data_IF_906942420205
#
_entry.id   IF_906942420205
#
_cell.length_a   1.000
_cell.length_b   1.000
_cell.length_c   1.000
_cell.angle_alpha   90.00
_cell.angle_beta   90.00
_cell.angle_gamma   90.00
#
_symmetry.space_group_name_H-M   'P 1'
#
loop_
_entity.id
_entity.type
_entity.pdbx_description
1 polymer ?
#
# COMPACT_ATOMS: atom_id res chain seq x y z
N UNK A 1 -2.50 10.00 25.11
CA UNK A 1 -2.68 10.81 23.56
C UNK A 1 -3.87 10.67 23.18
N UNK A 2 -4.18 12.03 22.68
CA UNK A 2 -5.69 12.82 22.30
C UNK A 2 -5.24 12.13 20.71
N UNK A 3 -6.06 11.62 20.13
CA UNK A 3 -5.80 11.67 18.60
C UNK A 3 -6.41 12.50 17.59
N UNK A 4 -6.91 12.98 17.93
CA UNK A 4 -7.83 14.57 17.36
C UNK A 4 -7.57 16.10 17.94
N UNK A 5 -6.67 16.02 19.31
CA UNK A 5 -6.19 17.50 19.59
C UNK A 5 -5.89 18.25 18.44
N UNK A 6 -4.86 17.05 17.73
CA UNK A 6 -3.76 18.34 16.86
C UNK A 6 -4.75 18.58 15.97
N UNK A 7 -5.58 17.97 15.28
CA UNK A 7 -6.59 18.03 14.03
C UNK A 7 -7.43 18.81 14.45
N UNK A 8 -8.39 18.48 15.57
CA UNK A 8 -9.94 19.51 16.34
C UNK A 8 -9.57 20.91 15.62
N UNK A 9 -8.74 21.19 15.10
CA UNK A 9 -8.67 22.81 15.18
C UNK A 9 -9.08 22.88 13.31
N UNK A 10 -9.25 22.38 12.73
CA UNK A 10 -9.46 22.00 11.51
C UNK A 10 -11.04 22.08 11.56
N UNK A 11 -11.71 21.59 12.45
CA UNK A 11 -13.42 21.57 12.62
C UNK A 11 -13.93 23.07 13.32
N UNK A 12 -13.09 22.62 14.35
CA UNK A 12 -13.55 23.99 15.25
C UNK A 12 -12.47 25.14 15.49
N UNK A 13 -12.74 26.46 15.34
CA UNK A 13 -11.83 27.47 16.03
C UNK A 13 -10.95 27.50 17.28
N UNK A 14 -12.23 27.32 17.76
CA UNK A 14 -11.72 26.92 19.56
C UNK A 14 -11.89 25.40 19.64
N UNK A 15 -11.42 24.32 19.74
CA UNK A 15 -12.39 23.18 20.23
C UNK A 15 -12.51 22.82 21.99
N UNK A 16 -13.48 22.84 21.98
CA UNK A 16 -14.04 22.23 23.85
C UNK A 16 -13.11 20.63 23.84
N UNK A 17 -12.58 19.98 25.45
CA UNK A 17 -12.25 18.91 25.29
C UNK A 17 -13.45 17.60 24.83
N UNK A 18 -14.99 18.30 25.09
CA UNK A 18 -16.11 17.61 24.93
C UNK A 18 -16.15 17.17 23.21
N UNK A 19 -15.92 17.96 22.33
CA UNK A 19 -15.68 18.09 21.02
C UNK A 19 -14.72 17.45 20.67
N UNK A 20 -13.47 17.26 21.60
CA UNK A 20 -12.38 16.04 21.11
C UNK A 20 -12.62 15.06 21.76
N UNK A 21 -12.83 14.79 22.86
CA UNK A 21 -13.58 13.52 22.94
C UNK A 21 -14.63 12.64 21.93
N UNK A 22 -15.36 13.67 21.79
CA UNK A 22 -16.69 12.86 20.57
C UNK A 22 -15.76 12.62 19.54
N UNK A 23 -14.93 13.18 18.84
CA UNK A 23 -14.21 13.00 17.69
C UNK A 23 -13.12 11.69 17.78
N UNK A 24 -12.62 11.65 18.95
CA UNK A 24 -11.51 10.12 19.52
C UNK A 24 -12.83 9.18 19.50
N UNK A 25 -13.71 9.28 20.27
CA UNK A 25 -14.56 7.87 19.90
C UNK A 25 -15.03 7.63 18.70
N UNK A 26 -14.99 8.81 17.49
CA UNK A 26 -15.79 8.12 16.69
C UNK A 26 -14.79 7.98 15.65
N UNK A 27 -13.22 8.41 15.55
CA UNK A 27 -11.70 7.71 14.90
C UNK A 27 -12.00 6.37 15.67
N UNK A 28 -12.27 6.08 16.58
CA UNK A 28 -11.82 4.85 17.64
C UNK A 28 -12.37 3.73 16.81
N UNK A 29 -13.94 4.45 16.28
CA UNK A 29 -15.37 3.36 15.94
C UNK A 29 -14.40 3.03 14.02
N UNK A 30 -13.88 4.37 13.77
CA UNK A 30 -13.51 4.60 12.32
C UNK A 30 -12.61 3.37 11.88
N UNK A 31 -10.95 3.62 12.86
CA UNK A 31 -10.33 2.93 12.83
C UNK A 31 -10.64 1.27 13.33
N UNK A 32 -11.19 0.71 13.73
CA UNK A 32 -12.04 -0.39 14.19
C UNK A 32 -12.67 -1.22 12.60
N UNK A 33 -13.26 -0.31 12.73
CA UNK A 33 -13.67 -0.52 10.94
C UNK A 33 -12.80 -0.92 9.60
N UNK A 34 -12.27 0.19 9.74
CA UNK A 34 -10.93 -0.14 8.89
C UNK A 34 -9.85 -0.92 8.79
N UNK A 35 -9.81 -1.50 9.97
CA UNK A 35 -8.93 -2.43 10.32
C UNK A 35 -9.57 -3.96 9.88
N UNK A 36 -11.20 -4.30 9.50
CA UNK A 36 -12.11 -5.37 9.29
C UNK A 36 -12.22 -5.61 7.86
N UNK A 37 -11.62 -4.96 7.24
CA UNK A 37 -11.73 -4.46 5.79
C UNK A 37 -10.73 -5.79 5.07
N UNK A 38 -10.89 -6.13 3.84
CA UNK A 38 -10.25 -6.73 3.26
C UNK A 38 -8.97 -6.09 2.32
N UNK A 39 -7.83 -6.71 2.05
CA UNK A 39 -7.13 -5.61 1.26
C UNK A 39 -7.37 -5.10 0.47
N UNK A 40 -8.26 -5.63 -0.44
CA UNK A 40 -9.03 -4.95 -1.66
C UNK A 40 -9.63 -3.76 -1.07
N UNK A 41 -10.94 -4.04 -0.15
CA UNK A 41 -11.42 -3.16 0.21
C UNK A 41 -10.68 -2.03 0.68
N UNK A 42 -9.42 -1.73 1.52
CA UNK A 42 -8.18 -1.34 2.15
C UNK A 42 -8.18 -0.35 0.89
N UNK A 43 -7.82 -0.80 -0.22
CA UNK A 43 -7.02 -0.03 -1.43
C UNK A 43 -8.24 0.74 -1.76
N UNK A 44 -9.17 0.44 -2.26
CA UNK A 44 -10.43 1.45 -2.27
C UNK A 44 -11.07 2.20 -0.97
N UNK A 45 -10.95 2.13 0.44
CA UNK A 45 -10.94 2.87 1.11
C UNK A 45 -9.74 3.78 0.54
N UNK A 46 -8.96 3.73 0.88
CA UNK A 46 -7.72 4.72 0.41
C UNK A 46 -7.90 5.76 -0.85
N UNK A 47 -8.85 4.61 -1.99
CA UNK A 47 -8.53 5.81 -2.86
C UNK A 47 -9.83 6.79 -2.83
N UNK A 48 -10.50 5.97 -2.14
CA UNK A 48 -11.93 6.92 -1.48
C UNK A 48 -11.40 8.52 -0.54
N UNK A 49 -10.83 8.04 0.30
CA UNK A 49 -10.29 8.70 1.28
C UNK A 49 -9.22 10.09 0.72
N UNK A 50 -8.37 9.38 -0.29
CA UNK A 50 -7.59 10.07 -0.77
C UNK A 50 -8.05 11.27 -1.58
N UNK A 51 -8.95 10.71 -2.47
CA UNK A 51 -9.95 11.51 -2.88
C UNK A 51 -10.68 12.49 -2.57
N UNK A 52 -11.24 12.02 -1.50
CA UNK A 52 -11.81 13.02 -0.50
C UNK A 52 -10.75 14.53 -0.12
N UNK A 53 -9.78 14.33 -0.59
CA UNK A 53 -8.46 15.61 -0.18
C UNK A 53 -8.84 16.58 -1.49
N UNK A 54 -9.04 15.91 -2.31
CA UNK A 54 -9.38 16.69 -3.60
C UNK A 54 -10.83 17.14 -3.79
N UNK A 55 -11.76 17.19 -2.95
CA UNK A 55 -13.10 17.92 -2.90
C UNK A 55 -13.75 16.36 -3.54
N UNK A 56 -13.36 15.37 -4.12
CA UNK A 56 -14.76 14.47 -4.30
C UNK A 56 -15.46 13.66 -3.35
N UNK A 57 -16.51 13.45 -3.43
CA UNK A 57 -17.33 13.13 -2.68
C UNK A 57 -17.04 11.64 -1.98
N UNK A 58 -17.04 11.39 -0.59
CA UNK A 58 -16.79 10.13 -0.33
C UNK A 58 -17.81 8.95 -0.51
N UNK A 59 -17.20 7.93 -1.36
CA UNK A 59 -18.51 6.96 -1.49
C UNK A 59 -19.53 6.54 -0.24
N UNK A 60 -20.06 5.75 -0.86
CA UNK A 60 -21.67 5.92 -0.07
C UNK A 60 -21.51 5.22 1.36
N UNK A 61 -20.95 3.89 1.66
CA UNK A 61 -20.60 3.02 2.45
C UNK A 61 -19.75 3.48 3.73
N UNK A 62 -18.46 4.39 2.97
CA UNK A 62 -18.14 5.16 3.59
C UNK A 62 -18.36 6.35 4.27
N UNK A 63 -19.25 6.97 3.85
CA UNK A 63 -19.90 8.19 4.40
C UNK A 63 -21.19 7.75 5.27
N UNK A 64 -21.79 6.79 4.91
CA UNK A 64 -22.65 6.39 6.10
C UNK A 64 -22.50 6.13 7.91
N UNK A 65 -20.90 5.26 7.10
CA UNK A 65 -20.33 4.65 8.57
C UNK A 65 -19.68 6.09 8.92
N UNK A 66 -18.71 7.07 8.71
CA UNK A 66 -18.46 8.07 9.23
C UNK A 66 -19.60 8.61 9.74
N UNK A 67 -20.71 8.73 9.51
CA UNK A 67 -22.03 9.96 9.92
C UNK A 67 -22.62 8.75 11.19
N UNK A 68 -22.72 7.93 10.82
CA UNK A 68 -23.12 6.87 11.99
C UNK A 68 -21.64 6.82 12.98
N UNK A 69 -20.54 6.84 12.60
CA UNK A 69 -19.44 6.83 13.87
C UNK A 69 -18.96 8.21 14.48
N UNK A 70 -19.74 9.75 13.79
CA UNK A 70 -20.04 11.12 14.37
C UNK A 70 -21.14 11.27 15.32
N UNK A 71 -22.48 10.65 14.52
CA UNK A 71 -23.56 10.84 15.00
C UNK A 71 -23.62 10.36 16.61
N UNK A 72 -23.00 8.96 16.43
CA UNK A 72 -23.03 8.67 18.09
C UNK A 72 -22.54 9.29 19.39
N UNK A 73 -21.94 10.14 19.31
CA UNK A 73 -21.05 11.28 20.00
C UNK A 73 -21.82 11.93 20.02
N UNK A 74 -22.57 12.91 18.74
CA UNK A 74 -22.98 14.15 18.68
C UNK A 74 -23.98 13.95 17.37
N UNK A 75 -25.45 13.88 18.09
CA UNK A 75 -26.47 13.66 18.05
C UNK A 75 -27.41 14.66 16.33
N UNK A 76 -26.59 15.46 16.18
CA UNK A 76 -27.32 16.85 15.80
C UNK A 76 -26.04 17.10 14.60
N UNK A 77 -25.37 15.83 14.33
CA UNK A 77 -24.69 15.60 12.86
C UNK A 77 -25.37 14.96 12.37
N UNK A 78 -25.48 15.81 10.98
CA UNK A 78 -25.57 15.11 9.17
C UNK A 78 -24.34 15.52 8.43
N UNK A 79 -24.40 14.61 7.97
CA UNK A 79 -23.07 14.22 7.03
C UNK A 79 -23.35 15.58 6.09
N UNK A 80 -24.39 15.91 5.37
CA UNK A 80 -24.16 16.92 4.55
C UNK A 80 -24.10 18.11 5.08
N UNK A 81 -23.58 19.13 4.43
CA UNK A 81 -22.45 20.11 4.74
C UNK A 81 -21.43 20.26 5.57
N UNK A 82 -21.09 18.88 5.96
CA UNK A 82 -20.47 18.83 6.94
C UNK A 82 -19.47 17.30 6.46
N UNK A 83 -19.13 17.13 5.29
CA UNK A 83 -18.43 16.06 4.60
C UNK A 83 -17.01 16.19 5.51
N UNK A 84 -16.57 17.58 5.08
CA UNK A 84 -14.73 17.63 5.69
C UNK A 84 -14.19 17.32 7.23
N UNK A 85 -15.50 17.01 7.73
CA UNK A 85 -15.29 16.46 9.00
C UNK A 85 -15.19 15.14 9.34
N UNK A 86 -16.19 14.63 8.18
CA UNK A 86 -16.25 12.72 8.16
C UNK A 86 -14.15 12.50 7.32
N UNK A 87 -13.95 13.32 6.57
CA UNK A 87 -12.61 13.19 5.72
C UNK A 87 -11.73 13.43 6.58
N UNK A 88 -11.91 14.00 7.57
CA UNK A 88 -11.01 14.08 8.42
C UNK A 88 -11.06 13.24 9.76
N UNK A 89 -11.96 13.05 9.95
CA UNK A 89 -11.71 11.67 10.91
C UNK A 89 -11.44 10.45 10.49
N UNK A 90 -11.92 10.05 9.00
CA UNK A 90 -11.69 9.31 8.40
C UNK A 90 -10.07 9.22 8.12
N UNK A 91 -9.13 10.15 7.75
CA UNK A 91 -8.10 10.12 7.38
C UNK A 91 -6.85 10.03 8.94
N UNK A 92 -7.62 10.53 9.91
CA UNK A 92 -6.81 10.12 11.18
C UNK A 92 -7.00 9.13 11.66
N UNK A 93 -8.11 8.37 11.41
CA UNK A 93 -8.47 7.21 11.61
C UNK A 93 -7.39 6.04 11.04
N UNK A 94 -7.31 6.32 9.59
CA UNK A 94 -6.27 5.49 8.98
C UNK A 94 -4.73 5.86 9.52
N UNK A 95 -4.71 7.01 9.76
CA UNK A 95 -3.25 6.92 10.55
C UNK A 95 -3.25 6.18 11.66
N UNK A 96 -3.85 6.44 12.85
CA UNK A 96 -3.81 5.65 14.00
C UNK A 96 -3.48 3.87 13.42
N UNK A 97 -4.65 3.99 12.58
CA UNK A 97 -4.63 2.20 11.90
C UNK A 97 -3.48 1.86 11.61
N UNK A 98 -2.59 2.34 10.68
CA UNK A 98 -1.22 2.48 9.97
C UNK A 98 -0.29 2.78 11.23
N UNK A 99 -0.25 2.96 12.07
CA UNK A 99 0.62 3.16 13.37
C UNK A 99 0.49 2.20 14.32
N UNK A 100 -0.62 1.92 14.14
CA UNK A 100 -0.71 0.82 15.58
C UNK A 100 -1.02 -0.61 15.29
N UNK A 101 -1.66 -0.74 13.92
CA UNK A 101 -1.81 -2.09 13.69
C UNK A 101 -0.25 -3.03 14.08
N UNK A 102 -0.38 -4.15 14.46
CA UNK A 102 0.40 -5.13 14.50
C UNK A 102 1.18 -5.69 13.31
N UNK A 103 2.16 -5.71 13.15
CA UNK A 103 2.87 -6.72 11.73
C UNK A 103 3.15 -7.83 11.95
N UNK A 104 2.43 -8.94 11.35
CA UNK A 104 2.58 -10.55 11.41
C UNK A 104 3.59 -10.25 10.07
N UNK A 105 4.71 -11.84 10.49
CA UNK A 105 5.36 -11.95 9.12
C UNK A 105 5.09 -12.08 7.79
N UNK A 106 3.84 -12.38 7.66
CA UNK A 106 3.25 -12.50 6.34
C UNK A 106 3.52 -11.29 5.25
N UNK A 107 3.73 -9.89 5.84
CA UNK A 107 3.73 -8.76 5.13
C UNK A 107 2.65 -8.17 4.19
N UNK A 108 1.30 -8.43 4.20
CA UNK A 108 0.35 -7.90 3.21
C UNK A 108 -0.72 -8.05 4.32
N UNK A 109 -1.47 -7.13 5.16
CA UNK A 109 -2.10 -6.94 5.96
C UNK A 109 -3.18 -5.92 5.27
N UNK A 110 -4.80 -5.79 5.98
CA UNK A 110 -5.41 -4.78 5.15
C UNK A 110 -4.61 -3.11 5.78
N UNK A 111 -4.01 -3.24 6.39
CA UNK A 111 -3.45 -1.94 7.31
C UNK A 111 -2.16 -1.29 6.34
N UNK A 112 -1.39 -3.04 5.47
CA UNK A 112 -0.67 -2.69 4.91
C UNK A 112 -0.77 -1.85 3.52
N UNK A 113 -2.26 -2.35 3.34
CA UNK A 113 -2.65 -1.92 1.64
C UNK A 113 -3.51 -0.86 1.98
N UNK A 114 -3.87 -0.91 2.83
CA UNK A 114 -4.32 0.85 3.16
C UNK A 114 -2.78 1.97 3.20
N UNK A 115 -1.94 1.32 4.36
CA UNK A 115 -1.09 2.22 4.07
C UNK A 115 0.03 2.55 2.47
N UNK A 116 0.00 1.44 1.91
CA UNK A 116 0.62 1.69 0.46
C UNK A 116 -0.08 2.42 -0.47
N UNK A 117 -1.50 2.21 -0.53
CA UNK A 117 -2.28 2.73 -1.56
C UNK A 117 -2.28 4.49 -1.16
N UNK A 118 -2.69 4.79 0.38
CA UNK A 118 -2.92 5.71 0.62
C UNK A 118 -1.43 6.57 0.49
N UNK A 119 -0.20 6.01 0.99
CA UNK A 119 1.00 6.69 0.09
C UNK A 119 1.19 7.00 -1.44
N UNK A 120 0.61 6.18 -1.83
CA UNK A 120 1.00 6.07 -3.71
C UNK A 120 -0.30 7.22 -3.93
N UNK A 121 -1.29 7.62 -3.54
CA UNK A 121 -2.56 8.23 -4.15
C UNK A 121 -2.17 9.34 -3.65
N UNK A 122 -1.80 9.81 -2.18
CA UNK A 122 -1.54 11.41 -1.43
C UNK A 122 -0.15 11.95 -1.76
N UNK A 123 0.79 10.88 -2.34
CA UNK A 123 1.81 11.64 -2.90
C UNK A 123 1.72 12.37 -4.19
N UNK A 124 0.85 11.57 -5.06
CA UNK A 124 0.50 12.06 -6.17
C UNK A 124 -1.07 13.20 -6.54
N UNK A 125 -0.82 14.07 -5.50
CA UNK A 125 -1.83 15.50 -5.42
C UNK A 125 -1.23 16.69 -5.32
N UNK A 126 -1.92 17.47 -5.47
CA UNK A 126 -1.58 18.77 -5.58
C UNK A 126 -1.62 19.01 -4.15
N UNK A 127 -0.71 20.26 -3.74
CA UNK A 127 -1.05 20.71 -2.12
C UNK A 127 -2.59 21.22 -1.67
N UNK A 128 -2.85 21.07 -0.36
CA UNK A 128 -4.17 21.13 -0.18
C UNK A 128 -3.57 22.95 0.30
N UNK A 129 -4.52 23.83 -0.13
CA UNK A 129 -4.50 25.31 0.28
C UNK A 129 -4.87 25.41 1.36
N UNK A 130 -5.90 24.93 1.92
CA UNK A 130 -5.74 25.32 3.95
C UNK A 130 -4.84 24.43 4.46
N UNK A 131 -3.85 25.34 4.97
CA UNK A 131 -2.87 24.58 6.10
C UNK A 131 -2.94 23.03 6.92
N UNK A 132 -3.90 23.49 7.29
CA UNK A 132 -3.91 22.01 8.62
C UNK A 132 -4.09 21.28 7.69
N UNK A 133 -5.15 21.39 6.94
CA UNK A 133 -5.57 20.14 6.24
C UNK A 133 -4.31 19.30 5.19
N UNK A 134 -3.26 20.28 4.90
CA UNK A 134 -2.12 20.21 3.96
C UNK A 134 -1.00 19.40 5.30
N UNK A 135 -1.27 19.65 6.80
CA UNK A 135 -0.24 19.11 7.38
C UNK A 135 -1.21 18.25 7.97
N UNK A 136 -2.12 17.62 7.67
CA UNK A 136 -2.69 16.31 8.12
C UNK A 136 -2.59 15.02 6.78
N UNK A 137 -2.37 15.85 5.65
CA UNK A 137 -2.15 14.79 4.65
C UNK A 137 -0.71 14.46 4.55
N UNK A 138 0.61 15.50 5.07
CA UNK A 138 1.71 15.10 5.56
C UNK A 138 2.09 14.43 6.46
N UNK A 139 1.47 14.46 7.45
CA UNK A 139 1.30 13.40 8.77
C UNK A 139 0.66 12.18 8.42
N UNK A 140 -0.17 12.03 7.53
CA UNK A 140 -0.88 10.76 7.22
C UNK A 140 0.27 9.83 5.72
N UNK A 141 0.84 11.02 5.53
CA UNK A 141 2.06 10.06 4.00
C UNK A 141 2.59 10.00 4.94
N UNK A 142 3.88 10.18 5.92
CA UNK A 142 4.59 10.32 6.96
C UNK A 142 4.27 8.59 7.64
N UNK A 143 3.02 8.52 8.20
CA UNK A 143 2.82 7.73 8.76
C UNK A 143 2.78 6.71 7.97
N UNK A 144 2.13 6.33 6.76
CA UNK A 144 1.79 5.25 5.47
C UNK A 144 3.43 4.91 5.19
N UNK A 145 4.17 5.94 4.98
CA UNK A 145 5.42 5.59 4.38
C UNK A 145 6.90 4.81 5.42
N UNK A 146 6.14 5.63 6.62
CA UNK A 146 7.04 4.28 7.75
C UNK A 146 6.63 3.02 8.00
N UNK A 147 5.00 2.78 8.41
CA UNK A 147 4.50 1.55 8.10
C UNK A 147 5.15 0.94 6.73
N UNK A 148 5.09 1.04 5.71
CA UNK A 148 5.02 0.01 4.19
C UNK A 148 7.02 -0.56 4.75
N UNK A 149 8.05 0.87 4.75
CA UNK A 149 8.67 0.78 5.11
C UNK A 149 9.45 -0.46 6.06
N UNK A 150 8.64 -0.46 7.39
CA UNK A 150 8.68 -1.07 8.61
C UNK A 150 8.11 -2.64 8.20
N UNK A 151 7.15 -2.99 7.69
CA UNK A 151 6.63 -3.94 6.97
C UNK A 151 7.63 -4.37 5.94
N UNK A 152 8.18 -4.14 5.12
CA UNK A 152 9.20 -4.47 3.71
C UNK A 152 10.09 -5.06 4.61
N UNK A 153 10.51 -4.77 5.60
CA UNK A 153 12.13 -4.60 6.63
C UNK A 153 11.56 -6.11 7.28
N UNK A 154 10.27 -5.99 8.22
CA UNK A 154 10.23 -7.20 9.01
C UNK A 154 10.03 -8.53 8.64
N UNK A 155 9.22 -8.25 7.27
CA UNK A 155 8.56 -9.34 6.49
C UNK A 155 9.79 -9.75 6.21
N UNK A 156 11.01 -9.67 5.97
CA UNK A 156 12.07 -10.29 5.33
C UNK A 156 13.36 -10.68 6.40
N UNK A 157 12.81 -10.34 7.29
CA UNK A 157 13.39 -11.47 8.71
C UNK A 157 13.54 -12.72 8.47
N UNK A 158 14.80 -13.20 8.40
CA UNK A 158 14.72 -14.93 8.25
C UNK A 158 14.20 -15.70 10.33
N UNK A 159 13.60 -16.31 9.61
CA UNK A 159 12.49 -17.22 11.05
C UNK A 159 14.01 -17.78 11.37
N UNK A 160 13.82 -17.98 12.74
CA UNK A 160 15.16 -19.08 13.64
C UNK A 160 14.60 -20.37 13.16
N UNK A 161 15.14 -21.23 12.59
CA UNK A 161 14.86 -22.59 12.98
C UNK A 161 14.79 -23.29 14.05
N UNK A 162 13.53 -23.40 14.59
CA UNK A 162 13.93 -24.24 15.79
C UNK A 162 14.15 -25.83 15.34
N UNK A 163 14.84 -26.23 16.85
CA UNK A 163 15.09 -27.74 16.79
C UNK A 163 13.61 -28.53 16.40
N UNK A 164 13.47 -29.83 16.30
CA UNK A 164 12.07 -30.79 16.01
C UNK A 164 11.67 -31.28 17.91
N UNK A 165 10.57 -30.61 18.25
CA UNK A 165 10.20 -30.39 19.02
C UNK A 165 9.80 -31.84 20.05
N UNK A 166 9.87 -32.26 21.26
CA UNK A 166 10.46 -33.38 21.62
C UNK A 166 9.00 -34.48 21.56
N UNK A 167 9.23 -35.32 20.86
CA UNK A 167 8.24 -36.48 20.18
C UNK A 167 7.68 -37.76 21.40
N UNK A 168 6.74 -36.71 22.13
CA UNK A 168 5.98 -37.83 23.55
C UNK A 168 4.53 -38.72 22.56
N UNK A 169 5.38 -39.80 21.75
CA UNK A 169 4.52 -40.78 21.49
C UNK A 169 3.76 -41.67 22.07
N UNK A 170 2.27 -42.12 22.95
CA UNK A 170 2.42 -42.64 24.08
C UNK A 170 1.59 -44.04 23.26
N UNK A 171 2.79 -44.67 24.20
CA UNK A 171 2.67 -46.62 23.68
C UNK A 171 1.63 -47.11 23.17
N UNK A 172 0.70 -46.79 23.91
CA UNK A 172 -1.01 -47.21 23.68
C UNK A 172 -1.89 -46.79 22.00
N UNK A 173 -0.96 -45.82 21.83
CA UNK A 173 -1.31 -45.55 19.98
C UNK A 173 -0.20 -44.93 19.25
N UNK A 174 0.44 -46.07 19.28
CA UNK A 174 1.96 -46.20 18.32
C UNK A 174 1.62 -45.43 16.94
N UNK A 175 0.64 -45.42 16.13
CA UNK A 175 0.39 -45.43 14.91
C UNK A 175 -1.20 -44.89 14.89
N UNK A 176 -1.52 -44.22 15.50
CA UNK A 176 -2.83 -43.70 15.96
C UNK A 176 -2.71 -42.18 15.49
N UNK A 177 -4.03 -41.37 15.19
CA UNK A 177 -4.62 -40.22 15.25
C UNK A 177 -3.27 -38.99 15.78
N UNK A 178 -3.53 -39.51 17.57
CA UNK A 178 -2.19 -39.08 18.36
C UNK A 178 -1.14 -38.84 18.17
N UNK A 179 -0.43 -39.91 17.62
CA UNK A 179 1.00 -39.91 16.89
C UNK A 179 1.32 -38.95 16.31
N UNK A 180 0.13 -38.91 15.21
CA UNK A 180 0.48 -37.96 13.89
C UNK A 180 0.30 -36.84 14.22
N UNK A 181 -0.36 -36.07 15.40
CA UNK A 181 -0.96 -34.83 15.46
C UNK A 181 0.36 -34.54 16.72
N UNK A 182 1.29 -35.02 17.01
CA UNK A 182 1.87 -35.15 18.16
C UNK A 182 3.49 -34.89 17.35
N UNK A 183 3.41 -35.59 16.23
CA UNK A 183 4.41 -35.55 15.26
C UNK A 183 4.41 -33.78 14.02
N UNK A 184 2.96 -33.53 13.77
CA UNK A 184 2.92 -32.41 13.25
C UNK A 184 2.87 -31.36 13.59
N UNK A 185 2.48 -31.40 15.55
CA UNK A 185 2.77 -30.49 16.27
C UNK A 185 4.54 -30.23 16.65
N UNK A 186 4.91 -31.52 16.51
CA UNK A 186 6.82 -31.54 16.90
C UNK A 186 7.37 -30.44 15.94
N UNK A 187 7.00 -30.54 14.10
CA UNK A 187 7.63 -30.67 13.01
C UNK A 187 6.79 -29.57 12.46
N UNK A 188 5.82 -28.82 12.73
CA UNK A 188 5.19 -27.75 11.93
C UNK A 188 6.09 -26.51 12.63
N UNK A 189 6.57 -25.79 13.27
CA UNK A 189 7.22 -24.65 13.54
C UNK A 189 8.51 -24.98 12.38
N UNK A 190 9.35 -25.94 12.36
CA UNK A 190 9.94 -26.21 12.40
C UNK A 190 10.40 -26.26 10.53
N UNK A 191 8.80 -27.12 9.78
CA UNK A 191 8.76 -27.02 8.81
C UNK A 191 8.21 -25.66 8.06
N UNK A 192 7.96 -24.67 8.62
CA UNK A 192 7.46 -23.24 8.64
C UNK A 192 8.08 -22.11 8.54
N UNK A 193 9.26 -22.33 9.54
CA UNK A 193 10.36 -21.41 9.28
C UNK A 193 11.58 -21.86 8.20
N UNK A 194 11.70 -23.29 7.72
CA UNK A 194 12.04 -23.71 6.71
C UNK A 194 11.92 -23.10 5.04
N UNK A 195 9.91 -23.19 5.85
CA UNK A 195 9.56 -22.58 4.41
C UNK A 195 9.83 -21.38 3.54
N UNK A 196 9.39 -20.82 4.62
CA UNK A 196 9.48 -18.84 5.11
C UNK A 196 10.30 -18.60 4.87
N UNK A 197 11.79 -19.13 4.96
CA UNK A 197 13.33 -18.73 4.88
C UNK A 197 13.36 -18.63 3.05
N UNK A 198 13.20 -20.22 2.64
CA UNK A 198 13.17 -20.67 1.16
C UNK A 198 12.49 -20.08 0.67
N UNK A 199 11.48 -18.95 0.65
CA UNK A 199 10.65 -18.10 -0.06
C UNK A 199 11.15 -16.94 -0.12
N UNK A 200 12.19 -16.39 0.88
CA UNK A 200 12.70 -15.01 0.88
C UNK A 200 13.77 -15.28 0.12
N UNK A 201 14.89 -16.93 0.03
CA UNK A 201 15.49 -17.10 -0.67
C UNK A 201 15.49 -17.14 -2.03
N UNK A 202 14.35 -17.73 -2.49
CA UNK A 202 14.05 -17.60 -3.44
C UNK A 202 13.38 -16.22 -4.60
N UNK A 203 12.79 -15.37 -3.34
CA UNK A 203 12.75 -13.73 -3.92
C UNK A 203 14.26 -13.30 -4.28
N UNK A 204 15.00 -13.15 -3.40
CA UNK A 204 16.03 -12.80 -3.17
C UNK A 204 16.84 -13.32 -4.54
N UNK A 205 17.45 -14.49 -5.11
CA UNK A 205 17.80 -15.04 -6.21
C UNK A 205 17.03 -14.68 -7.16
N UNK A 206 15.72 -14.85 -7.70
CA UNK A 206 14.69 -14.34 -8.69
C UNK A 206 15.48 -13.08 -8.91
N UNK A 207 15.01 -12.13 -7.82
CA UNK A 207 15.45 -10.88 -8.06
C UNK A 207 16.85 -10.35 -8.68
N UNK A 208 18.11 -11.05 -7.83
CA UNK A 208 19.62 -11.02 -8.31
C UNK A 208 19.59 -11.23 -9.51
N UNK A 209 18.70 -12.20 -10.45
CA UNK A 209 18.88 -12.51 -11.42
C UNK A 209 18.57 -11.79 -12.77
N UNK A 210 17.19 -11.43 -12.39
CA UNK A 210 16.69 -10.44 -12.82
C UNK A 210 17.57 -8.83 -13.19
N UNK A 211 17.80 -8.80 -11.76
CA UNK A 211 19.38 -7.25 -11.70
C UNK A 211 20.03 -7.75 -12.58
N UNK A 212 20.54 -8.96 -12.65
CA UNK A 212 22.35 -9.32 -13.32
C UNK A 212 21.72 -9.56 -14.86
N UNK A 213 20.84 -9.77 -15.36
CA UNK A 213 20.65 -10.23 -16.50
C UNK A 213 20.33 -9.18 -17.29
N UNK A 214 19.48 -8.05 -16.52
CA UNK A 214 19.17 -6.79 -17.45
C UNK A 214 18.56 -6.77 -18.75
N UNK A 215 17.47 -7.65 -19.06
CA UNK A 215 16.87 -8.17 -19.84
C UNK A 215 15.40 -8.14 -19.82
N UNK A 216 14.33 -6.58 -19.86
CA UNK A 216 12.85 -6.57 -19.83
C UNK A 216 12.32 -7.63 -20.93
N UNK A 217 11.71 -8.42 -20.07
CA UNK A 217 10.52 -8.99 -20.49
C UNK A 217 9.48 -8.44 -21.37
N UNK A 218 9.03 -7.13 -20.32
CA UNK A 218 8.11 -6.49 -20.83
C UNK A 218 8.32 -5.75 -22.30
N UNK A 219 9.77 -5.05 -22.17
CA UNK A 219 10.01 -4.56 -23.88
C UNK A 219 11.09 -5.31 -24.56
N UNK A 220 11.13 -6.83 -24.65
CA UNK A 220 11.62 -7.73 -25.07
C UNK A 220 13.12 -6.99 -25.67
N UNK A 221 14.24 -7.13 -24.31
CA UNK A 221 15.47 -6.21 -24.80
C UNK A 221 16.07 -5.92 -23.41
N UNK A 222 17.33 -5.73 -23.96
CA UNK A 222 18.35 -4.87 -22.69
C UNK A 222 17.31 -3.74 -22.66
N UNK A 223 17.45 -3.06 -21.15
CA UNK A 223 16.96 -2.20 -20.22
C UNK A 223 18.11 -0.99 -20.63
N UNK A 224 19.21 -1.40 -20.91
CA UNK A 224 20.33 -0.39 -21.38
C UNK A 224 20.10 0.31 -22.38
N UNK A 225 19.54 -0.29 -23.16
CA UNK A 225 19.15 0.02 -24.78
C UNK A 225 18.10 1.17 -24.84
N UNK A 226 17.29 1.23 -23.72
CA UNK A 226 15.69 1.95 -23.63
C UNK A 226 16.29 3.05 -22.85
N UNK A 227 15.57 4.14 -23.42
CA UNK A 227 15.35 5.62 -23.24
C UNK A 227 15.02 5.61 -21.70
N UNK A 228 15.52 6.75 -20.40
CA UNK A 228 15.97 6.94 -19.08
C UNK A 228 14.48 6.28 -18.64
N UNK A 229 13.35 6.95 -18.78
CA UNK A 229 11.82 6.74 -18.91
C UNK A 229 11.50 5.29 -18.97
N UNK A 230 11.34 4.73 -19.64
CA UNK A 230 10.82 3.53 -20.24
C UNK A 230 11.71 2.77 -20.00
N UNK A 231 12.83 2.84 -19.35
CA UNK A 231 13.90 2.45 -18.65
C UNK A 231 13.68 1.87 -17.47
N UNK A 232 13.09 3.16 -16.79
CA UNK A 232 12.55 3.57 -15.31
C UNK A 232 11.36 3.37 -14.91
N UNK A 233 10.09 2.82 -15.88
CA UNK A 233 9.04 2.42 -15.67
C UNK A 233 8.40 1.06 -16.18
N UNK A 234 9.67 0.48 -17.08
CA UNK A 234 9.50 -0.97 -17.15
C UNK A 234 10.73 -1.44 -15.90
N UNK A 235 11.73 -1.38 -15.55
CA UNK A 235 11.90 -1.87 -14.17
C UNK A 235 11.60 -1.47 -13.11
N UNK A 236 10.49 -0.37 -12.79
CA UNK A 236 9.78 -0.73 -11.72
C UNK A 236 8.42 -1.48 -11.72
N UNK A 237 7.84 -1.68 -12.51
CA UNK A 237 6.88 -2.59 -12.95
C UNK A 237 7.38 -4.26 -13.12
N UNK A 238 8.30 -3.86 -13.51
CA UNK A 238 8.86 -5.81 -13.35
C UNK A 238 9.75 -6.26 -12.16
N UNK A 239 9.96 -5.44 -11.62
CA UNK A 239 10.83 -5.36 -10.13
C UNK A 239 9.97 -5.46 -9.06
N UNK A 240 8.55 -4.75 -9.32
CA UNK A 240 7.53 -5.54 -8.81
C UNK A 240 6.59 -7.12 -8.32
N UNK A 241 6.44 -7.56 -10.06
CA UNK A 241 6.41 -8.72 -10.23
C UNK A 241 7.40 -9.69 -9.26
N UNK A 242 8.26 -9.48 -9.05
CA UNK A 242 9.42 -10.08 -8.96
C UNK A 242 9.57 -10.20 -6.85
N UNK A 243 8.73 -9.42 -6.26
CA UNK A 243 9.03 -9.09 -4.81
C UNK A 243 7.61 -9.58 -4.60
N UNK A 244 7.42 -10.74 -3.37
CA UNK A 244 6.72 -11.31 -2.91
C UNK A 244 6.20 -10.59 -1.32
N UNK A 245 6.65 -9.28 -1.37
CA UNK A 245 6.68 -8.36 -0.15
C UNK A 245 6.72 -7.15 -0.35
N UNK A 246 6.03 -6.70 0.09
CA UNK A 246 6.10 -5.14 -0.36
C UNK A 246 8.03 -4.41 -0.53
N UNK A 247 8.00 -3.29 -1.32
CA UNK A 247 9.34 -2.66 -1.75
C UNK A 247 10.36 -2.60 -0.31
N UNK A 248 11.03 -3.04 -0.56
CA UNK A 248 12.18 -1.93 0.50
C UNK A 248 12.81 -1.21 0.07
N UNK A 249 13.58 -0.20 0.55
CA UNK A 249 15.04 0.69 0.08
C UNK A 249 15.81 -0.13 -0.63
N UNK A 250 16.22 -1.54 0.04
CA UNK A 250 16.70 -2.13 -1.42
C UNK A 250 16.71 -2.24 -2.44
N UNK A 251 15.64 -3.15 -2.69
CA UNK A 251 14.92 -3.16 -3.98
C UNK A 251 14.66 -1.90 -4.70
N UNK A 252 14.04 -1.05 -3.80
CA UNK A 252 14.07 -0.13 -4.72
C UNK A 252 15.17 0.75 -5.35
N UNK A 253 16.45 0.40 -4.84
CA UNK A 253 17.60 0.87 -5.28
C UNK A 253 18.23 0.29 -6.15
N UNK A 254 18.51 -1.06 -6.00
CA UNK A 254 18.52 -1.83 -7.29
C UNK A 254 18.04 -2.01 -8.60
N UNK A 255 16.25 -2.01 -8.64
CA UNK A 255 15.49 -1.68 -9.26
C UNK A 255 15.87 -0.32 -10.00
N UNK A 256 16.40 0.85 -9.29
CA UNK A 256 16.54 2.11 -9.91
C UNK A 256 18.22 1.92 -10.45
N UNK A 257 19.18 0.93 -10.52
CA UNK A 257 20.41 1.44 -10.10
C UNK A 257 21.07 2.02 -11.48
N UNK A 258 20.34 1.66 -12.17
CA UNK A 258 20.62 2.08 -14.17
C UNK A 258 19.82 2.97 -14.28
N UNK A 259 19.10 3.86 -13.49
CA UNK A 259 18.21 5.04 -13.99
C UNK A 259 18.91 6.37 -14.01
N UNK A 260 19.49 7.25 -14.66
CA UNK A 260 19.67 8.32 -14.82
C UNK A 260 19.33 9.51 -14.13
N UNK A 261 19.84 10.11 -13.54
CA UNK A 261 19.12 11.40 -12.94
C UNK A 261 18.87 12.19 -14.49
N UNK A 262 17.06 12.37 -14.81
CA UNK A 262 16.46 14.00 -15.95
C UNK A 262 15.78 14.98 -15.16
N UNK A 263 15.41 15.41 -16.47
CA UNK A 263 14.59 16.47 -16.01
C UNK A 263 13.39 15.87 -14.99
N UNK A 264 12.58 16.95 -14.36
CA UNK A 264 11.19 16.45 -13.70
C UNK A 264 10.02 16.74 -15.22
N UNK A 265 9.23 15.81 -15.22
CA UNK A 265 8.34 15.82 -16.19
C UNK A 265 6.83 15.56 -15.48
N UNK A 266 5.98 16.17 -16.11
CA UNK A 266 4.45 15.82 -15.58
C UNK A 266 4.32 14.36 -15.93
N UNK A 267 3.35 13.67 -15.73
CA UNK A 267 2.45 12.23 -15.76
C UNK A 267 1.99 12.68 -17.46
N UNK A 268 1.90 13.93 -17.97
CA UNK A 268 1.48 14.21 -19.29
C UNK A 268 2.28 14.14 -20.25
N UNK A 269 3.81 14.97 -19.74
CA UNK A 269 5.17 14.94 -20.70
C UNK A 269 5.92 12.79 -19.99
N UNK A 270 5.43 12.51 -19.15
CA UNK A 270 6.05 11.61 -19.31
C UNK A 270 5.45 10.12 -20.84
N UNK A 271 3.91 10.59 -20.50
CA UNK A 271 3.21 10.05 -21.54
C UNK A 271 3.88 9.92 -22.81
N UNK A 272 3.68 11.11 -23.10
CA UNK A 272 4.90 12.10 -24.32
C UNK A 272 6.11 11.35 -24.77
N UNK A 273 7.44 11.06 -23.62
CA UNK A 273 8.30 10.81 -23.82
C UNK A 273 8.69 9.31 -23.81
N UNK A 274 7.48 8.87 -23.39
CA UNK A 274 7.34 7.07 -23.78
C UNK A 274 7.26 6.70 -24.99
N UNK A 275 6.12 7.85 -25.75
CA UNK A 275 5.65 7.39 -27.18
C UNK A 275 4.88 6.27 -27.30
N UNK A 276 5.41 5.36 -28.02
CA UNK A 276 5.13 3.65 -28.67
C UNK A 276 5.43 2.75 -27.47
N UNK A 277 6.17 3.09 -26.72
CA UNK A 277 6.46 2.25 -25.65
C UNK A 277 5.55 1.97 -24.09
N UNK A 278 4.87 3.15 -24.13
CA UNK A 278 3.58 2.96 -23.54
C UNK A 278 2.65 1.78 -23.89
N UNK A 279 2.59 1.93 -25.23
CA UNK A 279 1.37 0.30 -25.14
C UNK A 279 1.90 -0.84 -24.61
N UNK A 280 3.13 -0.92 -24.76
CA UNK A 280 3.39 -2.45 -24.75
C UNK A 280 3.99 -2.43 -23.09
N UNK A 281 4.71 -1.18 -22.13
CA UNK A 281 4.09 -1.40 -20.85
C UNK A 281 2.98 -1.70 -20.07
N UNK A 282 1.70 -0.64 -20.51
CA UNK A 282 0.40 -0.66 -20.58
C UNK A 282 -0.38 -2.05 -20.96
N UNK A 283 0.35 -3.19 -21.83
CA UNK A 283 -0.74 -4.31 -22.14
C UNK A 283 -0.84 -5.53 -21.17
N UNK A 284 -0.17 -5.37 -20.72
CA UNK A 284 0.01 -6.26 -18.76
C UNK A 284 -1.41 -6.23 -17.82
N UNK A 285 -1.31 -4.50 -17.95
CA UNK A 285 -2.39 -3.84 -16.74
C UNK A 285 -3.87 -3.75 -17.51
N UNK A 286 -3.79 -3.76 -18.56
CA UNK A 286 -5.53 -3.35 -19.52
C UNK A 286 -6.38 -4.48 -18.51
N UNK A 287 -7.74 -3.85 -18.51
CA UNK A 287 -8.49 -4.48 -18.01
C UNK A 287 -8.60 -4.74 -16.31
N UNK A 288 -7.69 -4.58 -15.59
CA UNK A 288 -7.02 -5.32 -14.03
C UNK A 288 -7.83 -4.25 -13.44
N UNK A 289 -8.62 -4.22 -12.32
CA UNK A 289 -8.84 -3.73 -11.22
C UNK A 289 -8.72 -2.29 -10.69
N UNK A 290 -7.13 -2.36 -10.84
CA UNK A 290 -6.59 -1.53 -10.52
C UNK A 290 -6.12 -0.18 -11.32
N UNK A 291 -6.83 -0.46 -12.73
CA UNK A 291 -7.02 0.96 -13.86
C UNK A 291 -7.99 1.38 -13.63
N UNK A 292 -9.40 0.66 -12.46
CA UNK A 292 -10.68 1.59 -11.88
C UNK A 292 -10.57 2.16 -11.41
N UNK A 293 -9.27 2.70 -10.15
CA UNK A 293 -8.68 3.22 -9.21
C UNK A 293 -7.84 4.19 -9.45
N UNK A 294 -7.69 5.46 -10.25
CA UNK A 294 -6.53 6.02 -10.74
C UNK A 294 -5.89 7.12 -10.05
N UNK A 295 -7.30 7.06 -8.78
CA UNK A 295 -6.84 8.26 -7.34
C UNK A 295 -5.16 7.29 -6.57
N UNK A 296 -5.03 5.81 -7.04
CA UNK A 296 -4.53 5.39 -6.26
C UNK A 296 -2.94 4.27 -6.79
N UNK A 297 -3.54 4.42 -8.62
CA UNK A 297 -2.54 4.08 -9.78
C UNK A 297 -3.00 4.94 -10.65
N UNK A 298 -2.51 6.05 -10.60
CA UNK A 298 -2.71 7.09 -11.22
C UNK A 298 -1.81 7.11 -12.89
N UNK A 299 -0.25 6.33 -12.44
CA UNK A 299 0.88 5.87 -13.84
C UNK A 299 -0.26 4.47 -14.05
N UNK A 300 0.27 3.67 -13.37
CA UNK A 300 -1.03 2.35 -13.93
C UNK A 300 -2.19 2.37 -14.87
N UNK A 301 -3.37 3.86 -14.02
CA UNK A 301 -4.21 3.86 -14.73
C UNK A 301 -3.99 4.43 -16.51
N UNK A 302 -2.84 5.42 -16.23
CA UNK A 302 -2.65 6.06 -17.36
C UNK A 302 -1.92 5.10 -18.71
N UNK A 303 -0.84 4.19 -18.32
CA UNK A 303 -0.62 3.07 -19.13
C UNK A 303 -1.30 2.55 -19.57
N UNK A 304 -2.37 1.67 -18.81
CA UNK A 304 -3.02 0.91 -19.67
C UNK A 304 -4.19 1.47 -20.19
N UNK A 305 -4.68 2.91 -20.41
CA UNK A 305 -5.32 3.87 -20.84
C UNK A 305 -4.99 4.06 -22.06
N UNK A 306 -5.69 4.56 -23.07
CA UNK A 306 -5.65 6.01 -23.97
C UNK A 306 -5.20 7.13 -23.35
N UNK A 307 -6.13 7.30 -22.41
CA UNK A 307 -6.34 8.82 -21.64
C UNK A 307 -5.50 9.20 -20.92
N UNK A 308 -4.88 10.60 -20.18
CA UNK A 308 -4.52 10.83 -18.83
C UNK A 308 -5.47 10.31 -17.47
N UNK A 309 -4.75 9.70 -16.43
CA UNK A 309 -5.64 9.37 -15.40
C UNK A 309 -5.91 10.25 -14.33
N UNK A 310 -4.61 11.07 -14.62
CA UNK A 310 -4.70 12.23 -13.36
C UNK A 310 -4.36 13.54 -14.19
N UNK A 311 -5.00 14.91 -13.48
CA UNK A 311 -4.19 16.37 -14.24
C UNK A 311 -3.61 16.64 -13.08
N UNK A 312 -3.18 15.84 -11.93
CA UNK A 312 -1.78 16.62 -11.09
C UNK A 312 -0.83 16.94 -11.97
N UNK A 313 -0.15 18.34 -11.22
CA UNK A 313 1.01 19.09 -11.61
C UNK A 313 2.19 18.85 -11.02
N UNK A 314 2.26 18.12 -10.52
CA UNK A 314 3.46 17.32 -9.80
C UNK A 314 4.45 16.82 -10.66
N UNK A 315 5.72 16.89 -10.86
CA UNK A 315 6.55 17.01 -12.04
C UNK A 315 7.74 15.81 -11.59
N UNK A 316 7.91 14.97 -11.72
CA UNK A 316 8.90 13.78 -11.14
C UNK A 316 10.19 13.64 -12.36
N UNK A 317 11.43 12.97 -12.08
CA UNK A 317 12.11 12.58 -12.80
C UNK A 317 11.82 10.88 -12.76
N UNK A 318 12.92 10.25 -13.51
CA UNK A 318 12.56 9.24 -14.22
C UNK A 318 13.36 8.38 -12.90
N UNK A 319 13.63 8.24 -11.93
CA UNK A 319 13.81 7.98 -10.44
C UNK A 319 12.77 7.46 -9.66
N UNK A 320 12.02 8.99 -9.68
CA UNK A 320 11.16 8.90 -9.02
C UNK A 320 9.96 8.50 -9.75
N UNK A 321 9.65 8.46 -11.29
CA UNK A 321 8.72 7.32 -12.07
C UNK A 321 8.75 5.84 -11.81
N UNK A 322 10.30 5.35 -12.14
CA UNK A 322 10.45 4.48 -11.54
C UNK A 322 10.09 4.04 -10.53
N UNK A 323 9.90 4.97 -9.10
CA UNK A 323 9.79 4.47 -7.47
C UNK A 323 8.43 4.36 -7.47
N UNK A 324 7.59 5.38 -8.84
CA UNK A 324 5.82 4.70 -8.23
C UNK A 324 5.86 3.71 -9.10
N UNK A 325 6.15 3.54 -10.20
CA UNK A 325 5.91 2.28 -10.84
C UNK A 325 6.07 1.01 -9.87
N UNK A 326 6.98 1.19 -9.61
CA UNK A 326 7.42 0.08 -8.14
C UNK A 326 6.11 -0.25 -7.35
N UNK A 327 6.00 1.21 -6.61
CA UNK A 327 5.00 0.95 -5.53
C UNK A 327 3.97 0.57 -6.30
N UNK A 328 3.20 1.44 -7.18
CA UNK A 328 1.81 0.53 -7.68
C UNK A 328 1.42 -0.43 -8.38
N UNK A 329 2.85 -1.10 -8.87
CA UNK A 329 2.75 -3.09 -9.62
C UNK A 329 2.64 -3.50 -8.23
N UNK A 330 3.79 -2.70 -7.02
CA UNK A 330 4.17 -4.06 -6.10
C UNK A 330 2.57 -4.19 -5.10
N UNK A 331 1.85 -2.94 -5.14
CA UNK A 331 0.32 -2.78 -4.56
C UNK A 331 -0.88 -4.41 -5.37
N UNK A 332 -0.61 -4.16 -6.69
CA UNK A 332 -1.22 -4.98 -7.49
C UNK A 332 -0.40 -6.36 -7.38
N UNK A 333 0.75 -6.64 -7.49
CA UNK A 333 1.65 -8.17 -7.58
C UNK A 333 1.09 -8.77 -5.85
N UNK A 334 0.78 -7.58 -4.91
CA UNK A 334 0.75 -8.01 -3.15
C UNK A 334 -0.82 -8.63 -3.82
N UNK A 335 -1.54 -7.90 -3.84
CA UNK A 335 -3.20 -8.59 -3.73
C UNK A 335 -3.53 -9.68 -5.14
N UNK A 336 -2.58 -9.93 -6.11
CA UNK A 336 -3.07 -11.40 -6.68
C UNK A 336 -2.22 -12.63 -6.42
N UNK A 337 -1.39 -12.42 -5.30
CA UNK A 337 -1.14 -13.31 -4.81
C UNK A 337 -2.20 -13.42 -3.57
N UNK A 338 -2.15 -13.12 -2.66
CA UNK A 338 -3.12 -13.47 -2.05
C UNK A 338 -4.75 -13.81 -2.11
N UNK A 339 -5.03 -12.96 -3.42
CA UNK A 339 -6.09 -13.33 -3.82
C UNK A 339 -6.49 -14.96 -4.30
N UNK A 340 -4.61 -15.20 -5.38
CA UNK A 340 -4.42 -16.21 -5.73
C UNK A 340 -4.43 -17.42 -4.50
N UNK A 341 -4.02 -17.37 -3.27
CA UNK A 341 -4.05 -17.97 -2.18
C UNK A 341 -5.28 -18.69 -1.48
N UNK A 342 -6.46 -18.11 -2.09
CA UNK A 342 -7.77 -18.63 -1.30
C UNK A 342 -7.90 -19.59 -2.01
#
# INVERSE_FOLDING_TARGET
MSRMAKYAQIIWPQPTDDDVLARNHAVETLTTSLSKLTTREAVEAAAAIAASFGGAELGTNLSQEAEKAISDRSAAFVLNGNEQQAVICLAVAARVLVQEATIDGNGWSPADALAASLWSALTFQDQHEHPKMEELRKDLIEACRARVRHVAHTARQRQEVPDVGTLTIPENDAAGSRANSAYRKATAPVIKALKENQDLDREELDFLWWVLGEYSGLLAGSLSDRKPYCRAIASGLEGATLLRRLPGDGFRHAVLRRVDVTERVSLKALVEALGAEREELGKSLEGQWAVQLPAVFPLVATLASSEIASTCALELDARDWGARALLEASIIAMERRTAGAA
#
